data_IF_264369149124
#
_entry.id   IF_264369149124
#
_cell.length_a   1.000
_cell.length_b   1.000
_cell.length_c   1.000
_cell.angle_alpha   90.00
_cell.angle_beta   90.00
_cell.angle_gamma   90.00
#
_symmetry.space_group_name_H-M   'P 1'
#
loop_
_entity.id
_entity.type
_entity.pdbx_description
1 polymer ?
#
# COMPACT_ATOMS: atom_id res chain seq x y z
N UNK A 1 43.28 14.86 44.21
CA UNK A 1 42.35 14.17 44.60
C UNK A 1 40.91 13.65 43.51
N UNK A 2 41.29 12.80 42.49
CA UNK A 2 40.17 12.98 41.69
C UNK A 2 39.19 11.88 42.38
N UNK A 3 38.53 12.24 42.24
CA UNK A 3 36.72 11.66 43.15
C UNK A 3 36.51 10.18 41.98
N UNK A 4 35.83 8.92 41.80
CA UNK A 4 35.82 7.78 41.81
C UNK A 4 34.42 8.45 40.40
N UNK A 5 34.80 8.41 39.16
CA UNK A 5 33.23 9.09 37.81
C UNK A 5 32.73 7.79 38.50
N UNK A 6 31.28 8.23 38.38
CA UNK A 6 30.12 7.86 38.53
C UNK A 6 29.88 7.40 37.04
N UNK A 7 29.77 6.38 36.59
CA UNK A 7 29.47 5.62 35.39
C UNK A 7 28.57 5.84 34.83
N UNK A 8 28.00 6.79 33.42
CA UNK A 8 26.67 7.16 33.47
C UNK A 8 25.60 6.00 33.64
N UNK A 9 24.64 6.10 34.04
CA UNK A 9 23.56 5.00 34.68
C UNK A 9 23.05 4.74 33.09
N UNK A 10 23.40 3.54 32.46
CA UNK A 10 22.81 3.15 31.31
C UNK A 10 21.49 2.99 31.40
N UNK A 11 20.57 3.80 31.54
CA UNK A 11 18.82 2.89 31.33
C UNK A 11 18.83 2.19 30.22
N UNK A 12 18.59 1.11 30.27
CA UNK A 12 18.00 0.32 29.68
C UNK A 12 17.17 0.34 28.54
N UNK A 13 17.76 0.05 27.30
CA UNK A 13 16.03 0.72 26.34
C UNK A 13 14.76 -0.07 27.07
N UNK A 14 14.51 -1.46 27.79
CA UNK A 14 13.54 -1.54 28.58
C UNK A 14 12.87 -1.34 29.19
N UNK A 15 13.48 -0.37 29.67
CA UNK A 15 12.88 0.76 30.91
C UNK A 15 12.27 2.11 29.98
N UNK A 16 12.59 2.40 28.52
CA UNK A 16 11.59 3.46 27.86
C UNK A 16 10.04 3.08 27.58
N UNK A 17 9.63 2.02 27.80
CA UNK A 17 8.28 1.63 27.48
C UNK A 17 7.92 1.48 28.70
N UNK A 18 7.35 2.89 29.11
CA UNK A 18 6.46 3.08 30.11
C UNK A 18 5.14 2.46 30.34
N UNK A 19 4.96 1.87 29.16
CA UNK A 19 3.37 1.33 29.37
C UNK A 19 3.40 0.58 28.03
N UNK A 20 3.88 -0.44 27.98
CA UNK A 20 4.18 -1.20 26.39
C UNK A 20 2.48 -1.66 25.98
N UNK A 21 1.94 -1.84 26.86
CA UNK A 21 0.49 -2.20 26.14
C UNK A 21 -0.51 -0.78 25.48
N UNK A 22 -0.88 0.41 25.83
CA UNK A 22 -1.47 1.48 24.92
C UNK A 22 -0.42 1.86 23.84
N UNK A 23 0.81 1.68 23.71
CA UNK A 23 1.94 2.23 22.95
C UNK A 23 1.71 1.31 21.94
N UNK A 24 2.03 0.47 22.31
CA UNK A 24 1.53 -0.74 21.50
C UNK A 24 0.57 -0.73 20.53
N UNK A 25 -0.62 -1.20 21.19
CA UNK A 25 -2.36 -1.13 21.09
C UNK A 25 -2.35 0.17 19.49
N UNK A 26 -2.09 1.09 19.76
CA UNK A 26 -2.60 2.28 19.18
C UNK A 26 -1.26 2.22 18.25
N UNK A 27 -0.21 1.94 18.51
CA UNK A 27 0.88 2.04 16.89
C UNK A 27 0.26 0.68 15.86
N UNK A 28 0.01 -0.13 16.77
CA UNK A 28 -0.38 -1.50 15.83
C UNK A 28 -1.76 -1.09 15.14
N UNK A 29 -2.49 -0.02 15.38
CA UNK A 29 -3.69 -0.23 15.25
C UNK A 29 -3.74 0.43 13.95
N UNK A 30 -2.81 1.64 14.18
CA UNK A 30 -2.65 2.38 13.47
C UNK A 30 -2.39 2.23 11.83
N UNK A 31 -1.02 1.55 12.10
CA UNK A 31 -0.28 0.52 11.24
C UNK A 31 -0.32 -0.01 10.84
N UNK A 32 -1.53 -1.06 11.40
CA UNK A 32 -2.53 -2.26 11.07
C UNK A 32 -3.68 -1.66 9.66
N UNK A 33 -3.99 -1.04 10.13
CA UNK A 33 -5.00 0.03 9.14
C UNK A 33 -4.30 0.67 7.77
N UNK A 34 -2.96 1.04 8.06
CA UNK A 34 -2.78 1.83 6.80
C UNK A 34 -2.12 0.49 5.91
N UNK A 35 -1.32 -0.29 6.37
CA UNK A 35 -1.20 -1.62 5.85
C UNK A 35 -2.47 -2.23 5.08
N UNK A 36 -3.37 -2.54 5.52
CA UNK A 36 -4.57 -3.04 5.54
C UNK A 36 -5.15 -2.46 4.01
N UNK A 37 -5.07 -0.86 3.56
CA UNK A 37 -5.39 0.00 2.87
C UNK A 37 -4.28 -0.06 1.89
N UNK A 38 -3.12 -0.13 1.92
CA UNK A 38 -1.83 -0.28 1.04
C UNK A 38 -1.90 -1.35 0.50
N UNK A 39 -2.60 -2.52 0.88
CA UNK A 39 -2.80 -3.67 0.78
C UNK A 39 -4.12 -3.92 -0.47
N UNK A 40 -4.67 -3.36 -0.23
CA UNK A 40 -5.82 -3.18 -0.92
C UNK A 40 -5.76 -2.59 -2.10
N UNK A 41 -5.14 -1.17 -1.85
CA UNK A 41 -4.83 -0.28 -2.70
C UNK A 41 -3.43 -1.18 -4.40
N UNK A 42 -2.71 -1.60 -3.35
CA UNK A 42 -1.38 -2.40 -3.97
C UNK A 42 -2.14 -3.50 -5.07
N UNK A 43 -2.89 -4.41 -4.37
CA UNK A 43 -4.11 -5.73 -5.17
C UNK A 43 -4.07 -5.01 -6.52
N UNK A 44 -4.93 -3.87 -6.47
CA UNK A 44 -5.86 -3.42 -7.07
C UNK A 44 -4.87 -2.91 -8.12
N UNK A 45 -4.26 -1.67 -7.91
CA UNK A 45 -3.48 -1.48 -8.74
C UNK A 45 -2.37 -2.30 -10.19
N UNK A 46 -2.12 -3.67 -9.10
CA UNK A 46 -1.42 -4.41 -9.58
C UNK A 46 -2.54 -5.36 -10.89
N UNK A 47 -3.74 -5.68 -10.33
CA UNK A 47 -4.94 -5.85 -11.21
C UNK A 47 -4.65 -5.11 -12.19
N UNK A 48 -4.91 -4.14 -12.73
CA UNK A 48 -4.89 -3.01 -13.69
C UNK A 48 -3.66 -3.01 -14.35
N UNK A 49 -2.59 -3.09 -13.99
CA UNK A 49 -1.19 -3.43 -14.48
C UNK A 49 -1.21 -4.39 -15.20
N UNK A 50 -1.60 -5.59 -14.56
CA UNK A 50 -2.09 -6.73 -15.26
C UNK A 50 -2.49 -6.86 -16.58
N UNK A 51 -3.64 -6.25 -16.43
CA UNK A 51 -4.71 -6.08 -17.81
C UNK A 51 -3.83 -5.10 -19.29
N UNK A 52 -3.14 -4.29 -18.37
CA UNK A 52 -2.30 -3.13 -19.38
C UNK A 52 -1.49 -3.95 -20.24
N UNK A 53 -0.73 -4.93 -19.24
CA UNK A 53 0.38 -5.73 -19.90
C UNK A 53 -0.07 -6.78 -20.56
N UNK A 54 -1.28 -7.84 -20.65
CA UNK A 54 -2.24 -8.52 -21.37
C UNK A 54 -1.97 -8.16 -22.38
N UNK A 55 -2.66 -6.94 -22.71
CA UNK A 55 -3.00 -6.14 -23.65
C UNK A 55 -1.47 -6.32 -24.78
N UNK A 56 -0.67 -5.65 -23.99
CA UNK A 56 0.22 -5.60 -24.67
C UNK A 56 1.16 -6.56 -25.80
N UNK A 57 1.22 -7.89 -24.08
CA UNK A 57 1.24 -8.99 -24.92
C UNK A 57 0.90 -9.26 -26.06
N UNK A 58 -0.61 -9.86 -26.17
CA UNK A 58 -1.34 -10.05 -27.40
C UNK A 58 -1.60 -9.58 -28.56
N UNK A 59 -1.02 -8.29 -28.40
CA UNK A 59 -0.93 -7.26 -29.81
C UNK A 59 0.71 -7.80 -30.02
N UNK A 60 1.78 -8.16 -29.20
CA UNK A 60 3.06 -8.58 -29.75
C UNK A 60 2.94 -10.14 -30.59
N UNK A 61 1.89 -11.15 -29.86
CA UNK A 61 1.63 -12.52 -30.31
C UNK A 61 1.15 -12.49 -31.94
N UNK A 62 0.41 -11.34 -32.00
CA UNK A 62 -0.29 -11.30 -33.00
C UNK A 62 0.07 -10.28 -34.26
N UNK A 63 1.31 -10.17 -34.26
CA UNK A 63 2.32 -9.96 -35.15
C UNK A 63 3.05 -11.06 -35.89
N UNK A 64 2.69 -11.17 -37.37
CA UNK A 64 2.79 -12.10 -38.14
C UNK A 64 4.41 -12.20 -38.39
N UNK A 65 4.54 -13.44 -38.72
CA UNK A 65 6.14 -13.76 -38.92
C UNK A 65 6.05 -14.29 -40.06
N UNK A 66 6.73 -14.22 -41.13
CA UNK A 66 7.00 -14.76 -42.30
C UNK A 66 6.56 -16.18 -42.96
N UNK A 67 5.80 -16.43 -43.57
CA UNK A 67 5.33 -18.04 -43.93
C UNK A 67 6.51 -19.19 -43.63
N UNK A 68 6.06 -20.36 -42.59
CA UNK A 68 7.30 -21.37 -42.46
C UNK A 68 7.49 -21.85 -44.61
N UNK A 69 7.97 -22.13 -45.22
CA UNK A 69 7.64 -22.78 -46.54
C UNK A 69 8.09 -24.17 -45.87
N UNK A 70 6.52 -24.97 -46.18
CA UNK A 70 6.30 -25.91 -46.20
C UNK A 70 6.67 -26.89 -47.00
N UNK A 71 7.43 -26.86 -48.01
CA UNK A 71 7.62 -27.39 -49.16
C UNK A 71 9.61 -27.40 -49.61
N UNK A 72 10.64 -28.04 -49.26
CA UNK A 72 11.68 -27.54 -49.89
C UNK A 72 12.24 -27.65 -51.40
N UNK A 73 10.73 -28.00 -51.89
CA UNK A 73 10.70 -28.13 -53.39
C UNK A 73 9.92 -26.71 -53.76
N UNK A 74 10.24 -26.36 -54.83
CA UNK A 74 9.56 -25.74 -55.85
C UNK A 74 8.19 -26.33 -56.35
N UNK A 75 6.66 -25.64 -56.60
CA UNK A 75 6.01 -26.54 -56.40
C UNK A 75 5.33 -25.46 -57.90
N UNK A 76 5.58 -25.92 -58.83
CA UNK A 76 5.41 -25.33 -60.03
C UNK A 76 3.92 -25.09 -60.50
N UNK A 77 3.50 -24.02 -59.08
CA UNK A 77 1.84 -23.67 -59.58
C UNK A 77 1.52 -22.63 -61.01
N UNK A 78 2.06 -23.12 -62.40
CA UNK A 78 2.12 -22.50 -63.83
C UNK A 78 0.52 -22.49 -64.07
N UNK A 79 -0.03 -23.37 -63.13
CA UNK A 79 -1.29 -23.68 -64.11
C UNK A 79 -2.86 -23.09 -62.99
N UNK A 80 -2.22 -22.71 -62.37
CA UNK A 80 -3.28 -22.07 -61.41
C UNK A 80 -2.86 -20.25 -60.89
N UNK A 81 -2.76 -19.48 -62.12
CA UNK A 81 -3.14 -18.03 -62.01
C UNK A 81 -4.08 -17.93 -62.41
N UNK A 82 -5.61 -18.41 -61.51
CA UNK A 82 -6.19 -17.41 -62.18
C UNK A 82 -5.83 -16.13 -60.99
N UNK A 83 -6.08 -14.67 -61.45
CA UNK A 83 -5.42 -13.36 -60.76
C UNK A 83 -5.68 -13.26 -59.06
N UNK A 84 -4.70 -13.55 -58.56
CA UNK A 84 -4.39 -13.09 -57.35
C UNK A 84 -5.33 -12.00 -56.93
N UNK A 85 -6.49 -11.84 -56.78
CA UNK A 85 -6.96 -11.04 -55.95
C UNK A 85 -6.32 -9.90 -55.19
N UNK A 86 -6.31 -8.13 -55.48
CA UNK A 86 -5.11 -7.77 -54.65
C UNK A 86 -5.44 -7.85 -53.26
N UNK A 87 -4.61 -8.81 -52.53
CA UNK A 87 -4.57 -8.30 -51.21
C UNK A 87 -4.75 -7.14 -50.71
N UNK A 88 -6.01 -6.55 -50.27
CA UNK A 88 -6.73 -5.49 -49.81
C UNK A 88 -5.36 -4.93 -49.11
N UNK A 89 -4.88 -3.20 -49.49
CA UNK A 89 -4.20 -3.06 -48.11
C UNK A 89 -5.12 -2.89 -46.57
N UNK A 90 -4.41 -4.04 -46.07
CA UNK A 90 -4.81 -4.02 -44.58
C UNK A 90 -4.12 -2.47 -44.31
N UNK A 91 -5.83 -1.41 -43.82
CA UNK A 91 -5.32 -0.49 -43.47
C UNK A 91 -4.41 -0.26 -42.45
N UNK A 92 -2.76 0.21 -42.60
CA UNK A 92 -2.44 0.24 -41.59
C UNK A 92 -3.08 0.96 -40.18
N UNK A 93 -3.23 0.38 -39.21
CA UNK A 93 -3.56 1.03 -37.74
C UNK A 93 -3.10 2.82 -37.60
N UNK A 94 -3.77 2.95 -37.44
CA UNK A 94 -3.84 4.85 -37.66
C UNK A 94 -3.02 4.82 -36.57
N UNK A 95 -1.44 5.26 -36.45
CA UNK A 95 -0.57 5.04 -35.06
C UNK A 95 -1.71 6.23 -33.95
N UNK A 96 -2.09 5.36 -33.31
CA UNK A 96 -3.29 6.09 -31.70
C UNK A 96 -1.58 7.03 -31.51
N UNK A 97 -1.89 8.16 -31.33
CA UNK A 97 -0.98 9.34 -31.06
C UNK A 97 -0.20 8.56 -29.69
N UNK A 98 1.18 8.55 -29.82
CA UNK A 98 2.12 8.63 -28.44
C UNK A 98 1.44 9.95 -28.02
N UNK A 99 1.23 10.09 -26.46
CA UNK A 99 1.63 11.03 -25.92
C UNK A 99 3.00 11.77 -25.56
N UNK A 100 2.77 12.66 -26.49
CA UNK A 100 4.32 13.14 -26.07
C UNK A 100 4.63 13.48 -24.76
N UNK A 101 5.19 12.54 -23.96
CA UNK A 101 6.21 13.07 -22.53
C UNK A 101 7.48 14.36 -23.03
N UNK A 102 7.08 14.98 -23.54
CA UNK A 102 8.31 15.76 -24.33
C UNK A 102 7.81 17.21 -24.15
N UNK A 103 6.52 17.49 -23.97
CA UNK A 103 6.04 18.92 -23.78
C UNK A 103 6.47 19.39 -22.15
N UNK A 104 7.38 20.45 -22.47
CA UNK A 104 7.47 20.99 -21.01
C UNK A 104 6.13 21.28 -20.38
N UNK A 105 5.82 20.89 -18.98
CA UNK A 105 5.06 21.50 -18.37
C UNK A 105 5.03 23.43 -18.22
N UNK A 106 3.94 23.50 -18.57
CA UNK A 106 3.45 25.11 -18.06
C UNK A 106 3.77 25.56 -16.74
N UNK A 107 4.26 26.04 -16.63
CA UNK A 107 5.30 26.68 -15.07
C UNK A 107 3.87 27.97 -14.99
N UNK A 108 3.72 27.97 -13.76
CA UNK A 108 2.52 28.15 -13.22
C UNK A 108 3.43 29.78 -12.76
N UNK A 109 2.24 30.57 -13.52
CA UNK A 109 2.38 32.02 -13.56
C UNK A 109 2.44 32.46 -11.87
N UNK A 110 3.57 33.14 -11.47
CA UNK A 110 3.57 33.66 -9.47
C UNK A 110 2.65 34.75 -9.74
N UNK A 111 1.81 35.41 -11.01
CA UNK A 111 1.33 36.77 -10.81
C UNK A 111 -0.27 36.26 -10.73
N UNK A 112 -0.69 34.98 -10.87
CA UNK A 112 -2.11 34.53 -11.20
C UNK A 112 -3.14 34.90 -9.48
N UNK A 113 -4.13 36.07 -9.35
CA UNK A 113 -4.38 36.25 -8.24
C UNK A 113 -5.19 34.63 -7.09
N UNK A 114 -4.68 33.93 -6.59
CA UNK A 114 -5.64 32.52 -5.54
C UNK A 114 -6.93 32.97 -5.27
N UNK A 115 -8.12 32.19 -5.72
CA UNK A 115 -9.47 32.44 -5.09
C UNK A 115 -9.28 32.20 -3.89
N UNK A 116 -9.50 33.23 -3.75
CA UNK A 116 -10.55 33.11 -1.88
C UNK A 116 -11.88 32.58 -2.00
N UNK A 117 -12.12 31.76 -1.06
CA UNK A 117 -13.47 30.71 -1.12
C UNK A 117 -14.16 31.68 -0.38
N UNK A 118 -15.43 31.66 -1.18
CA UNK A 118 -16.50 32.39 -0.54
C UNK A 118 -17.01 31.74 0.66
N UNK A 119 -17.35 32.51 1.79
CA UNK A 119 -17.54 32.18 3.05
C UNK A 119 -18.99 31.81 3.12
N UNK A 120 -19.62 31.62 1.99
CA UNK A 120 -21.13 32.32 2.01
C UNK A 120 -21.87 30.63 1.96
N UNK A 121 -20.67 29.37 1.51
CA UNK A 121 -21.45 28.10 1.49
C UNK A 121 -21.96 27.28 2.76
N UNK A 122 -22.77 27.06 2.38
CA UNK A 122 -24.21 26.66 3.51
C UNK A 122 -23.18 25.12 3.93
N UNK A 123 -23.15 24.37 5.08
CA UNK A 123 -22.33 23.88 5.65
C UNK A 123 -23.13 22.41 5.82
N UNK A 124 -22.63 21.44 4.82
CA UNK A 124 -23.51 20.27 4.97
C UNK A 124 -23.57 19.22 5.89
N UNK A 125 -25.28 19.23 6.47
CA UNK A 125 -25.79 18.50 7.93
C UNK A 125 -25.07 17.38 7.86
N UNK A 126 -23.98 16.83 9.25
CA UNK A 126 -23.57 15.46 8.98
C UNK A 126 -24.87 14.34 9.63
N UNK A 127 -25.83 14.74 9.73
CA UNK A 127 -27.08 13.86 10.49
C UNK A 127 -27.93 12.99 9.03
N UNK A 128 -27.29 12.74 7.98
CA UNK A 128 -28.33 12.64 7.47
C UNK A 128 -27.85 10.83 7.18
N UNK A 129 -29.08 9.90 7.59
CA UNK A 129 -28.80 8.18 7.83
C UNK A 129 -29.02 7.96 5.93
N UNK A 130 -27.91 7.11 5.94
CA UNK A 130 -27.54 6.40 4.65
C UNK A 130 -28.57 5.19 4.02
N UNK A 131 -29.03 5.23 2.90
CA UNK A 131 -30.30 4.10 2.99
C UNK A 131 -29.67 2.73 2.97
N UNK A 132 -29.93 2.24 3.64
CA UNK A 132 -29.61 0.68 3.95
C UNK A 132 -29.73 -0.08 2.43
N UNK A 133 -29.00 -0.40 1.38
CA UNK A 133 -28.91 -1.65 0.42
C UNK A 133 -29.62 -2.78 1.04
N UNK A 134 -30.67 -3.28 -0.14
CA UNK A 134 -31.28 -4.56 -0.19
C UNK A 134 -30.50 -5.89 -0.24
N UNK A 135 -30.10 -6.75 0.43
CA UNK A 135 -29.44 -7.77 -0.08
C UNK A 135 -30.14 -8.81 -0.44
N UNK A 136 -31.33 -8.69 -1.71
CA UNK A 136 -31.50 -10.30 -2.34
C UNK A 136 -31.45 -9.93 -3.45
N UNK A 137 -30.24 -10.41 -4.00
CA UNK A 137 -29.96 -11.47 -5.46
C UNK A 137 -29.12 -12.31 -5.38
N UNK A 138 -29.24 -13.31 -5.92
CA UNK A 138 -28.82 -14.55 -5.88
C UNK A 138 -27.89 -14.77 -6.12
N UNK A 139 -26.82 -15.45 -5.56
CA UNK A 139 -25.57 -15.55 -5.81
C UNK A 139 -25.21 -16.89 -7.10
N UNK A 140 -24.75 -16.40 -7.96
CA UNK A 140 -24.71 -17.29 -9.27
C UNK A 140 -22.70 -18.15 -8.54
N UNK A 141 -23.39 -18.89 -8.77
CA UNK A 141 -22.59 -20.58 -8.85
C UNK A 141 -21.08 -20.13 -9.47
N UNK A 142 -19.80 -20.27 -8.83
CA UNK A 142 -19.19 -20.51 -9.99
C UNK A 142 -18.35 -22.08 -10.01
N UNK A 143 -18.81 -22.60 -10.30
CA UNK A 143 -18.62 -24.18 -10.59
C UNK A 143 -18.66 -25.14 -12.19
N UNK A 144 -18.10 -24.44 -12.67
CA UNK A 144 -18.35 -24.61 -14.15
C UNK A 144 -16.26 -25.02 -14.64
N UNK A 145 -15.89 -26.30 -15.32
CA UNK A 145 -14.68 -26.14 -15.11
C UNK A 145 -14.90 -25.93 -17.18
N UNK A 146 -13.97 -24.43 -17.02
CA UNK A 146 -13.75 -24.69 -18.63
C UNK A 146 -13.00 -25.55 -19.28
N UNK A 147 -13.77 -26.55 -20.33
CA UNK A 147 -13.20 -27.67 -21.43
C UNK A 147 -12.46 -26.66 -22.30
N UNK A 148 -11.58 -26.93 -22.83
CA UNK A 148 -10.65 -26.18 -23.73
C UNK A 148 -11.01 -26.78 -25.16
N UNK A 149 -11.41 -25.61 -25.74
CA UNK A 149 -11.40 -26.02 -27.42
C UNK A 149 -10.55 -25.76 -27.76
N UNK A 150 -9.13 -26.75 -28.20
CA UNK A 150 -8.48 -26.95 -29.03
C UNK A 150 -8.31 -28.53 -29.46
N UNK A 151 -9.00 -29.00 -30.12
CA UNK A 151 -8.70 -30.21 -30.98
C UNK A 151 -9.33 -29.73 -32.69
N UNK A 152 -8.19 -30.04 -33.37
CA UNK A 152 -8.93 -29.58 -34.82
C UNK A 152 -9.76 -31.27 -35.19
N UNK A 153 -10.69 -30.64 -35.17
CA UNK A 153 -11.84 -32.04 -35.87
C UNK A 153 -11.18 -32.49 -37.07
N UNK A 154 -10.16 -33.38 -36.87
CA UNK A 154 -9.62 -33.66 -38.41
C UNK A 154 -10.74 -33.87 -39.30
N UNK A 155 -10.91 -33.58 -40.57
CA UNK A 155 -11.87 -33.30 -42.19
C UNK A 155 -11.47 -34.75 -42.45
N UNK A 156 -12.29 -35.87 -42.58
CA UNK A 156 -12.41 -36.59 -42.87
C UNK A 156 -12.21 -36.62 -44.81
N UNK A 157 -11.98 -35.65 -45.55
CA UNK A 157 -12.03 -35.94 -46.62
C UNK A 157 -10.19 -35.71 -47.22
N UNK A 158 -9.63 -36.79 -46.97
CA UNK A 158 -8.46 -37.13 -47.56
C UNK A 158 -9.16 -37.41 -49.23
N UNK A 159 -8.96 -36.46 -50.09
CA UNK A 159 -8.77 -36.71 -51.54
C UNK A 159 -8.05 -37.67 -51.91
N UNK A 160 -8.49 -38.51 -52.79
CA UNK A 160 -7.73 -39.81 -53.19
C UNK A 160 -6.62 -39.04 -54.26
N UNK A 161 -5.64 -38.86 -53.96
CA UNK A 161 -4.38 -38.27 -54.83
C UNK A 161 -4.71 -38.27 -56.30
N UNK A 162 -4.63 -37.15 -57.46
CA UNK A 162 -5.58 -37.71 -58.31
C UNK A 162 -4.15 -38.47 -59.15
N UNK A 163 -4.25 -39.68 -59.05
CA UNK A 163 -3.96 -40.54 -60.34
C UNK A 163 -3.78 -39.95 -61.59
N UNK A 164 -2.92 -39.85 -62.50
CA UNK A 164 -3.42 -39.06 -63.86
C UNK A 164 -4.02 -39.74 -64.49
N UNK A 165 -5.35 -39.29 -64.60
CA UNK A 165 -6.44 -39.81 -65.27
C UNK A 165 -6.13 -39.95 -66.95
N UNK A 166 -5.45 -41.39 -67.32
CA UNK A 166 -5.38 -41.74 -68.75
C UNK A 166 -6.69 -40.86 -69.73
N UNK A 167 -6.21 -40.23 -70.39
CA UNK A 167 -7.00 -39.78 -71.58
C UNK A 167 -7.08 -40.64 -72.48
N UNK A 168 -8.00 -41.73 -72.63
CA UNK A 168 -7.79 -42.81 -74.03
C UNK A 168 -8.63 -41.54 -75.54
N UNK A 169 -7.18 -41.31 -75.77
CA UNK A 169 -8.03 -40.65 -77.52
C UNK A 169 -8.00 -41.48 -78.56
N UNK A 170 -9.49 -42.02 -78.83
CA UNK A 170 -9.35 -43.12 -79.54
C UNK A 170 -9.31 -42.63 -81.06
N UNK A 171 -8.44 -42.63 -82.20
CA UNK A 171 -8.47 -42.38 -83.33
C UNK A 171 -8.61 -43.40 -84.22
N UNK A 172 -9.06 -43.86 -85.27
CA UNK A 172 -9.61 -44.96 -86.11
C UNK A 172 -8.39 -45.63 -86.39
N UNK A 173 -8.41 -47.01 -85.85
CA UNK A 173 -7.68 -48.08 -85.94
C UNK A 173 -6.15 -48.34 -85.01
N UNK A 174 -6.16 -47.66 -83.83
CA UNK A 174 -4.55 -48.25 -83.51
C UNK A 174 -4.80 -47.43 -81.87
N UNK A 175 -4.70 -48.46 -81.09
CA UNK A 175 -4.71 -48.17 -79.44
C UNK A 175 -3.53 -47.96 -78.94
N UNK A 176 -2.71 -46.68 -79.21
CA UNK A 176 -1.58 -46.20 -78.83
C UNK A 176 -1.27 -45.70 -77.40
N UNK A 177 -1.63 -46.30 -76.78
CA UNK A 177 -1.08 -45.27 -74.96
C UNK A 177 -0.32 -44.57 -75.17
N UNK A 178 -0.42 -43.39 -74.79
CA UNK A 178 0.46 -42.61 -75.19
C UNK A 178 1.26 -42.15 -73.79
N UNK A 179 2.51 -42.60 -73.09
CA UNK A 179 2.73 -42.15 -71.90
C UNK A 179 2.76 -41.13 -71.40
N UNK A 180 2.47 -40.28 -70.71
CA UNK A 180 2.82 -38.86 -70.14
C UNK A 180 3.99 -38.75 -69.86
N UNK A 181 5.09 -37.91 -70.30
CA UNK A 181 6.53 -37.67 -70.43
C UNK A 181 6.59 -37.70 -68.88
N UNK A 182 7.93 -38.12 -67.88
CA UNK A 182 8.21 -38.36 -67.09
C UNK A 182 8.00 -36.58 -66.17
N UNK A 183 7.09 -36.84 -65.51
CA UNK A 183 7.84 -34.98 -64.99
C UNK A 183 9.12 -34.73 -64.49
N UNK A 184 9.40 -33.67 -64.51
CA UNK A 184 11.02 -32.43 -64.50
C UNK A 184 11.42 -33.42 -62.68
N UNK A 185 12.33 -33.32 -62.67
CA UNK A 185 12.43 -33.91 -61.13
C UNK A 185 12.42 -32.69 -60.69
N UNK A 186 12.25 -32.42 -59.29
CA UNK A 186 11.44 -31.36 -58.14
C UNK A 186 12.73 -30.41 -58.19
N UNK A 187 12.62 -29.31 -57.89
CA UNK A 187 14.12 -28.21 -58.21
C UNK A 187 13.73 -27.86 -56.65
N UNK A 188 14.63 -27.84 -56.10
CA UNK A 188 14.60 -27.24 -54.86
C UNK A 188 14.65 -25.73 -54.77
N UNK A 189 14.00 -25.33 -54.00
CA UNK A 189 13.76 -24.01 -53.25
C UNK A 189 15.42 -23.16 -53.06
N UNK A 190 16.31 -22.73 -53.66
CA UNK A 190 17.37 -21.90 -53.21
C UNK A 190 17.43 -21.11 -51.79
N UNK A 191 16.27 -20.65 -51.63
CA UNK A 191 16.00 -20.02 -50.27
C UNK A 191 14.92 -20.42 -49.77
N UNK A 192 15.10 -21.59 -49.60
CA UNK A 192 14.12 -22.86 -48.73
C UNK A 192 14.69 -22.63 -47.09
N UNK A 193 16.26 -22.51 -46.80
CA UNK A 193 17.19 -22.37 -45.86
C UNK A 193 17.23 -20.68 -45.18
N UNK A 194 16.92 -20.14 -45.75
CA UNK A 194 16.95 -18.44 -45.59
C UNK A 194 15.33 -18.34 -45.23
N UNK A 195 14.27 -18.28 -45.83
CA UNK A 195 12.91 -18.51 -45.55
C UNK A 195 13.04 -19.40 -44.00
N UNK A 196 13.41 -20.37 -44.08
CA UNK A 196 12.93 -21.19 -42.43
C UNK A 196 13.98 -20.67 -41.59
N UNK A 197 15.07 -19.61 -41.95
CA UNK A 197 16.17 -18.83 -41.08
C UNK A 197 15.15 -17.87 -40.53
N UNK A 198 14.76 -17.16 -41.34
CA UNK A 198 14.25 -15.78 -41.45
C UNK A 198 12.78 -16.03 -39.93
N UNK A 199 11.85 -17.22 -40.55
CA UNK A 199 10.79 -17.59 -39.41
C UNK A 199 11.30 -17.62 -38.42
N UNK A 200 12.45 -18.78 -37.79
CA UNK A 200 12.96 -19.10 -36.67
C UNK A 200 13.03 -17.79 -35.87
N UNK A 201 14.38 -16.57 -36.62
CA UNK A 201 14.67 -15.87 -36.22
C UNK A 201 13.81 -14.62 -36.07
N UNK A 202 12.27 -14.64 -36.42
CA UNK A 202 10.84 -13.74 -36.20
C UNK A 202 10.22 -14.10 -35.25
N UNK A 203 9.90 -15.81 -34.51
CA UNK A 203 9.72 -16.27 -33.54
C UNK A 203 10.46 -15.92 -32.14
N UNK A 204 11.88 -16.44 -32.23
CA UNK A 204 13.09 -16.16 -31.49
C UNK A 204 12.97 -14.57 -30.45
N UNK A 205 12.73 -13.62 -31.48
CA UNK A 205 12.68 -12.28 -31.23
C UNK A 205 10.97 -11.73 -30.96
N UNK A 206 10.30 -12.46 -31.22
CA UNK A 206 9.02 -11.98 -30.40
C UNK A 206 8.97 -12.77 -29.06
N UNK A 207 9.78 -14.08 -28.89
CA UNK A 207 9.38 -14.68 -27.18
C UNK A 207 10.42 -13.73 -26.73
N UNK A 208 11.43 -13.48 -27.00
CA UNK A 208 12.54 -12.17 -25.86
C UNK A 208 11.71 -10.91 -25.95
N UNK A 209 10.86 -10.28 -27.10
CA UNK A 209 9.75 -9.38 -26.62
C UNK A 209 9.19 -9.60 -25.40
N UNK A 210 8.06 -10.28 -25.58
CA UNK A 210 7.30 -10.78 -24.75
C UNK A 210 7.90 -11.36 -23.07
N UNK A 211 9.18 -12.11 -23.26
CA UNK A 211 9.88 -11.96 -22.36
C UNK A 211 10.69 -10.81 -21.38
N UNK A 212 11.09 -9.71 -22.32
CA UNK A 212 11.30 -8.37 -22.09
C UNK A 212 9.95 -7.50 -21.16
N UNK A 213 8.92 -7.48 -21.53
CA UNK A 213 7.81 -7.10 -21.17
C UNK A 213 7.35 -7.90 -19.51
N UNK A 214 7.16 -8.83 -19.68
CA UNK A 214 7.38 -9.87 -18.25
C UNK A 214 8.50 -9.40 -17.37
N UNK A 215 9.80 -8.87 -17.79
CA UNK A 215 10.63 -9.38 -16.29
C UNK A 215 10.77 -7.22 -16.31
N UNK A 216 10.05 -6.71 -17.21
CA UNK A 216 9.51 -5.31 -16.73
C UNK A 216 8.47 -5.23 -15.58
N UNK A 217 7.03 -5.85 -15.93
CA UNK A 217 6.43 -6.03 -14.96
C UNK A 217 6.91 -6.34 -13.51
N UNK A 218 7.42 -7.69 -13.21
CA UNK A 218 8.06 -7.97 -12.47
C UNK A 218 8.88 -6.67 -11.42
N UNK A 219 9.61 -6.95 -12.05
CA UNK A 219 10.92 -5.45 -11.94
C UNK A 219 9.90 -4.61 -11.36
N UNK A 220 8.76 -3.65 -11.72
CA UNK A 220 7.84 -2.50 -11.28
C UNK A 220 6.95 -3.23 -10.04
N UNK A 221 6.96 -4.16 -10.33
CA UNK A 221 6.24 -4.74 -8.96
C UNK A 221 6.91 -4.78 -7.66
N UNK A 222 8.15 -5.84 -7.86
CA UNK A 222 9.25 -5.97 -6.97
C UNK A 222 9.42 -4.35 -6.33
N UNK A 223 9.79 -3.69 -6.92
CA UNK A 223 10.24 -1.87 -6.51
C UNK A 223 9.09 -1.26 -5.80
N UNK A 224 7.88 -1.53 -6.42
CA UNK A 224 6.59 -0.79 -5.73
C UNK A 224 6.16 -1.70 -3.89
N UNK A 225 6.05 -2.81 -4.13
CA UNK A 225 6.30 -3.86 -3.11
C UNK A 225 7.07 -3.57 -2.20
N UNK A 226 8.56 -3.13 -2.27
CA UNK A 226 9.42 -2.88 -1.58
C UNK A 226 9.57 -1.69 -1.02
N UNK A 227 9.19 -0.45 -2.08
CA UNK A 227 8.90 1.21 -1.52
C UNK A 227 8.08 0.92 -0.47
N UNK A 228 6.78 0.11 -0.76
CA UNK A 228 5.60 -0.22 0.49
C UNK A 228 6.28 -0.73 1.78
N UNK A 229 6.99 -1.29 1.53
CA UNK A 229 7.36 -2.33 2.74
C UNK A 229 8.43 -1.07 3.56
N UNK A 230 9.12 -0.18 2.88
CA UNK A 230 10.21 0.80 3.37
C UNK A 230 9.28 1.94 4.28
N UNK A 231 8.35 2.15 2.94
CA UNK A 231 7.47 3.03 4.14
C UNK A 231 6.51 2.50 5.32
N UNK A 232 5.79 1.70 5.46
CA UNK A 232 5.35 0.69 6.20
C UNK A 232 6.33 1.26 7.33
N UNK A 233 7.79 0.26 7.30
CA UNK A 233 8.81 0.54 7.94
C UNK A 233 8.81 1.53 8.80
N UNK A 234 9.03 3.16 8.16
CA UNK A 234 9.69 4.19 8.33
C UNK A 234 8.31 4.80 9.26
N UNK A 235 7.08 4.96 8.47
CA UNK A 235 5.88 5.26 9.26
C UNK A 235 5.86 4.72 10.41
N UNK A 236 6.07 3.18 10.77
CA UNK A 236 6.12 2.67 12.07
C UNK A 236 6.97 3.15 13.09
N UNK A 237 8.30 2.79 12.64
CA UNK A 237 9.68 3.97 13.62
C UNK A 237 9.29 4.96 13.93
N UNK A 238 8.08 6.10 12.91
CA UNK A 238 8.16 7.38 13.11
C UNK A 238 7.07 7.68 13.99
N UNK A 239 6.43 6.71 13.89
CA UNK A 239 4.83 6.41 15.18
C UNK A 239 5.34 6.06 16.52
N UNK A 240 6.00 4.81 16.51
CA UNK A 240 6.69 5.28 18.08
C UNK A 240 7.67 5.94 18.53
N UNK A 241 8.39 7.12 17.77
CA UNK A 241 9.12 7.91 18.13
C UNK A 241 7.96 8.89 18.35
N UNK A 242 6.90 9.42 17.88
CA UNK A 242 6.18 10.57 18.04
C UNK A 242 5.46 10.12 19.18
N UNK A 243 4.68 9.03 19.45
CA UNK A 243 4.16 8.42 21.06
C UNK A 243 5.08 8.17 22.04
N UNK A 244 6.47 8.30 22.14
CA UNK A 244 7.02 8.63 23.14
C UNK A 244 7.15 9.96 23.63
N UNK A 245 7.68 10.56 22.70
CA UNK A 245 7.25 12.35 22.94
C UNK A 245 5.96 12.96 23.73
N UNK A 246 4.75 12.31 23.35
CA UNK A 246 3.90 12.30 23.84
C UNK A 246 3.56 11.65 25.32
N UNK A 247 2.92 10.86 24.91
CA UNK A 247 2.92 9.73 26.46
C UNK A 247 3.44 9.56 27.22
N UNK A 248 5.04 9.93 27.04
CA UNK A 248 5.62 9.80 28.41
C UNK A 248 5.71 11.06 29.77
N UNK A 249 5.39 12.11 28.85
CA UNK A 249 4.67 13.39 29.84
C UNK A 249 3.56 12.99 30.53
N UNK A 250 2.80 12.59 29.21
CA UNK A 250 1.46 12.54 29.79
C UNK A 250 0.76 11.28 30.77
N UNK A 251 1.55 10.11 30.93
CA UNK A 251 1.65 9.33 31.80
C UNK A 251 2.13 10.08 33.31
N UNK A 252 2.95 10.61 33.45
CA UNK A 252 3.62 11.50 34.42
C UNK A 252 2.80 12.44 34.91
N UNK A 253 1.70 13.06 34.11
CA UNK A 253 0.54 13.76 34.51
C UNK A 253 -0.43 12.89 35.46
N UNK A 254 -0.82 11.75 34.89
CA UNK A 254 -1.68 11.24 35.56
C UNK A 254 -1.47 10.58 36.75
N UNK A 255 0.07 10.59 36.64
CA UNK A 255 0.75 9.63 38.07
C UNK A 255 0.76 10.78 39.38
N UNK A 256 1.02 11.90 38.62
CA UNK A 256 0.96 13.62 39.69
C UNK A 256 -0.72 13.53 40.24
N UNK A 257 -1.40 13.76 39.12
CA UNK A 257 -3.04 13.49 39.33
C UNK A 257 -3.54 12.87 40.21
N UNK A 258 -2.90 11.57 40.46
CA UNK A 258 -3.61 9.92 41.03
C UNK A 258 -2.99 10.85 42.77
N UNK A 259 -1.78 11.52 42.77
CA UNK A 259 -1.02 11.32 43.86
C UNK A 259 -1.77 12.38 44.48
N UNK A 260 -1.93 13.32 44.04
CA UNK A 260 -2.74 14.88 43.98
C UNK A 260 -4.59 14.66 45.02
N UNK A 261 -5.18 13.50 44.15
CA UNK A 261 -6.32 12.63 44.57
C UNK A 261 -5.81 12.19 45.66
N UNK A 262 -5.19 11.21 46.07
CA UNK A 262 -4.80 10.70 47.13
C UNK A 262 -4.33 11.49 48.47
N UNK A 263 -4.00 12.83 48.07
CA UNK A 263 -3.80 13.89 49.16
C UNK A 263 -2.26 13.60 49.48
N UNK A 264 -1.36 13.15 48.35
CA UNK A 264 0.29 13.09 48.42
C UNK A 264 0.81 14.30 47.44
N UNK A 265 1.31 15.27 48.54
CA UNK A 265 1.91 16.39 47.50
C UNK A 265 3.31 16.65 47.01
N UNK A 266 3.78 15.58 47.05
CA UNK A 266 5.03 15.00 46.27
C UNK A 266 5.91 16.02 45.87
N UNK A 267 7.53 15.90 45.63
CA UNK A 267 7.48 16.98 44.58
C UNK A 267 8.00 16.80 42.97
N UNK A 268 7.04 17.74 42.26
CA UNK A 268 6.91 17.54 40.61
C UNK A 268 8.41 17.82 40.09
N UNK A 269 8.84 16.53 39.70
CA UNK A 269 10.65 17.04 38.90
C UNK A 269 9.79 17.02 36.82
N UNK A 270 10.88 18.16 36.89
CA UNK A 270 10.53 19.03 35.47
C UNK A 270 10.65 17.26 34.56
N UNK A 271 10.16 17.76 33.09
CA UNK A 271 9.95 17.00 32.19
C UNK A 271 11.31 16.76 31.05
N UNK A 272 11.36 15.67 30.40
CA UNK A 272 12.83 15.56 29.99
C UNK A 272 12.54 16.55 28.47
N UNK A 273 13.62 16.72 28.11
CA UNK A 273 14.23 17.66 26.98
C UNK A 273 13.80 17.47 25.94
N UNK A 274 13.34 18.19 25.27
CA UNK A 274 12.21 17.59 23.70
C UNK A 274 11.27 16.58 23.51
N UNK A 275 10.60 16.60 24.68
CA UNK A 275 9.07 16.35 25.00
C UNK A 275 8.20 17.55 24.50
N UNK A 276 7.51 17.35 23.87
CA UNK A 276 6.28 18.33 23.22
C UNK A 276 4.94 18.73 24.26
N UNK A 277 5.04 18.36 25.11
CA UNK A 277 3.94 18.62 26.37
C UNK A 277 4.97 19.54 27.68
N UNK A 278 6.14 19.73 27.02
CA UNK A 278 6.80 20.86 28.37
C UNK A 278 6.14 22.03 28.68
N UNK A 279 5.27 22.84 27.74
CA UNK A 279 4.81 23.86 28.35
C UNK A 279 3.29 23.82 29.04
N UNK A 280 2.56 22.67 28.31
CA UNK A 280 1.94 21.83 29.58
C UNK A 280 2.13 22.04 31.07
N UNK A 281 3.12 20.93 31.10
CA UNK A 281 4.09 20.21 32.33
C UNK A 281 4.15 21.21 33.01
N UNK A 282 4.49 22.49 32.72
CA UNK A 282 5.13 24.07 33.19
C UNK A 282 3.87 24.25 33.94
N UNK A 283 2.58 24.33 33.04
CA UNK A 283 1.36 25.25 33.83
C UNK A 283 1.57 24.30 34.92
N UNK A 284 1.23 23.23 34.69
CA UNK A 284 0.64 22.16 35.71
C UNK A 284 1.74 21.87 36.91
N UNK A 285 2.81 22.16 36.70
CA UNK A 285 3.82 22.43 38.32
C UNK A 285 3.59 23.71 38.60
N UNK A 286 3.31 24.82 37.84
CA UNK A 286 2.13 25.94 38.43
C UNK A 286 1.67 25.72 39.32
N UNK A 287 0.17 25.28 38.57
CA UNK A 287 -0.67 24.73 39.47
C UNK A 287 -0.75 24.28 40.54
N UNK A 288 0.23 22.66 40.60
CA UNK A 288 0.57 21.94 41.55
C UNK A 288 1.29 23.00 42.80
N UNK A 289 1.83 23.57 42.39
CA UNK A 289 2.41 24.29 43.19
C UNK A 289 1.92 25.31 44.06
N UNK A 290 1.29 25.95 43.72
CA UNK A 290 -0.47 26.83 44.15
C UNK A 290 -1.33 26.01 44.84
N UNK A 291 -1.15 24.63 44.48
CA UNK A 291 -2.23 24.01 45.76
C UNK A 291 -1.44 23.53 47.33
N UNK A 292 0.01 23.26 46.91
CA UNK A 292 0.87 22.64 47.41
C UNK A 292 0.89 24.00 48.90
N UNK A 293 1.00 25.09 48.43
CA UNK A 293 1.24 26.80 48.84
C UNK A 293 0.02 26.96 50.24
N UNK A 294 -1.24 26.72 49.28
CA UNK A 294 -2.56 26.87 50.25
C UNK A 294 -2.46 25.36 50.98
N UNK A 295 -1.75 24.68 51.36
CA UNK A 295 -2.25 23.84 51.70
C UNK A 295 -0.87 23.57 53.15
N UNK A 296 -0.10 24.51 52.89
CA UNK A 296 0.87 24.92 53.65
C UNK A 296 0.31 26.13 54.45
N UNK A 297 -0.38 27.01 53.84
CA UNK A 297 -1.22 28.06 54.37
C UNK A 297 -1.84 28.06 55.52
N UNK A 298 -2.87 26.91 55.34
CA UNK A 298 -3.93 26.01 55.87
C UNK A 298 -3.43 25.59 57.07
N UNK A 299 -2.73 24.80 56.87
CA UNK A 299 -1.54 24.20 58.08
C UNK A 299 -1.35 25.23 59.22
N UNK A 300 -0.65 25.89 58.24
CA UNK A 300 0.16 27.31 59.20
C UNK A 300 -0.74 28.08 60.07
N UNK A 301 -1.70 28.45 59.27
CA UNK A 301 -3.24 28.77 60.36
C UNK A 301 -3.44 27.86 61.35
N UNK A 302 -4.40 27.07 60.73
CA UNK A 302 -5.17 25.73 62.23
C UNK A 302 -3.60 25.65 63.35
N UNK A 303 -2.72 25.72 62.99
CA UNK A 303 -1.38 25.89 63.98
C UNK A 303 -1.56 27.10 64.79
N UNK A 304 -1.44 28.01 63.93
CA UNK A 304 -1.54 29.25 64.91
C UNK A 304 -2.98 29.55 65.61
N UNK A 305 -4.00 29.34 65.27
CA UNK A 305 -5.18 29.19 65.61
C UNK A 305 -5.56 28.35 67.16
N UNK A 306 -4.44 26.79 67.14
CA UNK A 306 -4.59 25.90 68.11
C UNK A 306 -3.91 26.49 69.35
N UNK A 307 -2.35 27.18 68.64
CA UNK A 307 -1.90 27.63 69.83
C UNK A 307 -2.20 28.50 70.61
N UNK A 308 -2.75 29.62 69.99
CA UNK A 308 -3.89 30.74 70.42
C UNK A 308 -4.37 30.36 71.50
N UNK A 309 -5.68 29.16 71.27
CA UNK A 309 -6.95 29.42 71.79
C UNK A 309 -5.75 28.35 73.27
N UNK A 310 -4.45 27.50 73.00
CA UNK A 310 -3.88 27.15 74.43
C UNK A 310 -3.59 27.99 75.18
N UNK A 311 -2.78 29.38 74.49
CA UNK A 311 -2.15 30.26 75.32
C UNK A 311 -3.56 31.57 76.17
N UNK A 312 -4.63 31.21 75.34
CA UNK A 312 -5.29 32.02 76.48
C UNK A 312 -6.81 31.49 77.38
N UNK A 313 -5.96 29.96 77.10
CA UNK A 313 -6.89 28.58 78.84
C UNK A 313 -8.08 28.66 78.00
N UNK A 314 -8.77 28.52 76.76
CA UNK A 314 -10.02 28.80 76.49
C UNK A 314 -10.05 26.93 76.25
N UNK A 315 -9.01 26.01 75.24
CA UNK A 315 -9.03 24.86 76.08
C UNK A 315 -9.48 24.17 76.78
N UNK A 316 -8.69 24.84 78.00
CA UNK A 316 -8.60 24.04 79.60
C UNK A 316 -10.63 24.58 80.25
N UNK A 317 -10.78 25.76 79.98
CA UNK A 317 -11.89 26.20 80.14
C UNK A 317 -13.25 25.97 79.54
N UNK A 318 -13.10 24.73 78.30
CA UNK A 318 -13.93 24.09 77.99
C UNK A 318 -13.83 22.60 77.25
N UNK A 319 -14.83 21.62 78.29
CA UNK A 319 -14.23 20.56 77.33
C UNK A 319 -14.75 20.16 75.99
N UNK A 320 -15.41 21.11 75.42
CA UNK A 320 -16.31 20.73 74.03
C UNK A 320 -15.15 21.22 73.11
N UNK A 321 -14.47 22.58 73.63
CA UNK A 321 -13.58 23.06 72.88
C UNK A 321 -12.36 22.21 72.68
N UNK A 322 -12.24 21.73 73.47
CA UNK A 322 -10.52 20.54 73.66
C UNK A 322 -11.06 19.40 73.13
N UNK A 323 -11.82 18.81 73.10
CA UNK A 323 -12.12 17.91 72.27
C UNK A 323 -12.07 18.40 70.53
N UNK A 324 -12.52 19.03 70.38
CA UNK A 324 -12.31 19.81 68.58
C UNK A 324 -11.15 20.04 68.52
N UNK A 325 -10.13 21.07 69.65
CA UNK A 325 -9.08 21.34 69.54
C UNK A 325 -8.29 19.66 68.59
N UNK A 326 -8.40 18.57 69.92
CA UNK A 326 -7.83 16.98 69.40
C UNK A 326 -8.52 16.22 68.09
N UNK A 327 -9.35 16.63 67.81
CA UNK A 327 -9.86 16.62 66.64
C UNK A 327 -8.62 17.16 65.51
N UNK A 328 -9.04 18.07 65.25
CA UNK A 328 -8.11 19.61 64.82
C UNK A 328 -6.48 18.88 64.54
N UNK A 329 -6.03 18.70 65.93
CA UNK A 329 -4.43 18.44 65.60
C UNK A 329 -4.41 16.92 64.66
N UNK A 330 -5.62 16.28 65.03
CA UNK A 330 -5.58 14.84 63.82
C UNK A 330 -5.60 15.08 62.56
N UNK A 331 -6.52 16.10 62.42
CA UNK A 331 -6.14 16.41 60.59
C UNK A 331 -5.18 17.11 60.56
N UNK A 332 -4.51 18.03 61.23
CA UNK A 332 -3.41 18.35 60.71
C UNK A 332 -1.89 17.42 60.75
N UNK A 333 -1.92 16.41 61.81
CA UNK A 333 -1.34 15.42 61.60
C UNK A 333 -1.20 14.67 60.34
N UNK A 334 -2.39 14.27 59.41
CA UNK A 334 -2.70 14.13 58.51
C UNK A 334 -2.29 15.50 57.42
N UNK A 335 -2.51 16.41 57.18
CA UNK A 335 -2.17 17.32 56.55
C UNK A 335 -0.82 17.51 56.41
N UNK A 336 -0.05 17.65 57.37
CA UNK A 336 1.56 17.24 57.49
C UNK A 336 2.00 15.88 56.96
N UNK A 337 1.55 15.19 57.01
CA UNK A 337 1.91 14.24 56.39
C UNK A 337 1.66 14.02 54.53
N UNK A 338 0.98 14.27 54.77
CA UNK A 338 0.34 14.72 52.69
C UNK A 338 1.49 15.81 52.63
N UNK A 339 2.08 16.57 52.65
CA UNK A 339 3.23 17.50 52.65
C UNK A 339 4.33 16.74 52.01
N UNK A 340 4.86 15.80 52.50
CA UNK A 340 5.73 14.92 52.53
C UNK A 340 7.04 15.08 53.73
#
# INVERSE_FOLDING_TARGET
MSGPGNAPYKRSWKNLLINKQYQLRFTLFMVGLAALLMALLGWWVIGVAGEATWVAQSLRRGEPCPAAPTSMYLVDDEAATGPAAPSAPTAAPTPTPTPDLSAPTPTPDPSAPTPTPDPSAPAADPSAPTPAADPSAPAADPSAPAADPSAPAADPTGEPGDAPRRTVVVHESTLTMETPPPPPPPRADPNYATKVAAHHQCELARQAAIDELGRGKTRIVLVLVASGLVLLVGLAVFGIKMTHRVAGPLYKVTLYFAKLRDGRYDKVTPLRKGDQLVEFFDHFKQAHAGVVDLERADVAAVKAALAAAEADGSLARSPELAAAAAALREVLARKEQSLG
#
